data_IF_757994979197
#
_entry.id   IF_757994979197
#
_cell.length_a   1.000
_cell.length_b   1.000
_cell.length_c   1.000
_cell.angle_alpha   90.00
_cell.angle_beta   90.00
_cell.angle_gamma   90.00
#
_symmetry.space_group_name_H-M   'P 1'
#
loop_
_entity.id
_entity.type
_entity.pdbx_description
1 polymer ?
#
# COMPACT_ATOMS: atom_id res chain seq x y z
N UNK A 1 16.74 67.30 -30.86
CA UNK A 1 16.31 66.86 -32.17
C UNK A 1 16.86 65.15 -32.12
N UNK A 2 15.31 64.43 -31.68
CA UNK A 2 15.68 62.63 -31.51
C UNK A 2 16.23 62.59 -32.97
N UNK A 3 16.96 61.55 -33.33
CA UNK A 3 16.86 60.84 -35.02
C UNK A 3 15.91 59.71 -35.40
N UNK A 4 15.16 60.15 -36.11
CA UNK A 4 13.85 59.08 -36.34
C UNK A 4 15.09 57.84 -37.12
N UNK A 5 14.86 56.98 -36.88
CA UNK A 5 15.35 55.62 -37.26
C UNK A 5 14.51 55.35 -38.74
N UNK A 6 15.38 54.88 -39.37
CA UNK A 6 14.74 54.86 -40.89
C UNK A 6 13.79 54.10 -41.31
N UNK A 7 12.63 54.40 -41.61
CA UNK A 7 11.00 52.99 -41.90
C UNK A 7 11.84 52.07 -42.62
N UNK A 8 12.59 51.80 -43.18
CA UNK A 8 13.02 51.04 -44.23
C UNK A 8 13.73 49.51 -43.25
N UNK A 9 13.87 50.05 -41.75
CA UNK A 9 14.63 49.21 -41.12
C UNK A 9 13.96 48.41 -40.09
N UNK A 10 12.66 48.85 -40.07
CA UNK A 10 11.52 48.37 -39.14
C UNK A 10 11.03 46.80 -40.02
N UNK A 11 10.73 46.70 -40.99
CA UNK A 11 10.33 45.62 -42.05
C UNK A 11 11.39 44.30 -41.44
N UNK A 12 12.73 44.65 -41.72
CA UNK A 12 13.66 43.77 -41.50
C UNK A 12 13.79 43.50 -40.07
N UNK A 13 13.98 44.66 -39.09
CA UNK A 13 13.84 44.13 -37.76
C UNK A 13 12.50 42.82 -37.65
N UNK A 14 11.85 43.15 -38.38
CA UNK A 14 10.46 41.82 -37.97
C UNK A 14 10.74 41.12 -38.89
N UNK A 15 11.13 40.97 -39.96
CA UNK A 15 11.72 39.64 -40.23
C UNK A 15 12.81 38.78 -39.83
N UNK A 16 13.72 39.01 -39.27
CA UNK A 16 15.00 38.96 -38.47
C UNK A 16 14.62 38.50 -36.78
N UNK A 17 13.23 38.89 -36.56
CA UNK A 17 12.47 38.30 -35.36
C UNK A 17 11.73 36.64 -35.72
N UNK A 18 10.99 37.07 -36.72
CA UNK A 18 9.96 35.78 -37.33
C UNK A 18 11.11 34.84 -37.64
N UNK A 19 12.34 35.06 -38.33
CA UNK A 19 13.28 33.98 -38.63
C UNK A 19 14.28 33.31 -37.41
N UNK A 20 14.25 34.29 -36.32
CA UNK A 20 15.06 34.06 -35.28
C UNK A 20 13.82 32.59 -34.16
N UNK A 21 12.94 33.18 -34.77
CA UNK A 21 11.71 31.97 -33.55
C UNK A 21 11.40 30.90 -34.81
N UNK A 22 11.61 30.96 -35.68
CA UNK A 22 11.79 29.49 -36.43
C UNK A 22 12.60 28.81 -36.37
N UNK A 23 13.69 29.40 -36.26
CA UNK A 23 15.29 28.51 -35.94
C UNK A 23 14.84 28.17 -34.66
N UNK A 24 14.82 28.63 -33.58
CA UNK A 24 14.67 28.44 -31.99
C UNK A 24 13.41 27.46 -32.05
N UNK A 25 11.93 27.10 -32.99
CA UNK A 25 11.29 26.46 -33.05
C UNK A 25 12.23 25.08 -33.76
N UNK A 26 12.55 24.96 -34.70
CA UNK A 26 12.73 23.88 -35.30
C UNK A 26 14.67 22.91 -34.47
N UNK A 27 15.11 24.37 -33.97
CA UNK A 27 15.88 23.31 -32.78
C UNK A 27 15.47 22.74 -32.00
N UNK A 28 14.29 23.37 -31.00
CA UNK A 28 13.63 22.66 -29.80
C UNK A 28 12.86 21.29 -30.84
N UNK A 29 12.49 21.06 -31.87
CA UNK A 29 11.55 19.63 -32.51
C UNK A 29 12.91 19.33 -32.67
N UNK A 30 14.12 18.83 -33.16
CA UNK A 30 15.50 18.41 -33.19
C UNK A 30 15.97 17.97 -31.56
N UNK A 31 15.69 18.73 -30.71
CA UNK A 31 16.16 18.36 -29.28
C UNK A 31 15.31 17.44 -28.55
N UNK A 32 14.20 16.88 -29.22
CA UNK A 32 13.71 15.50 -28.61
C UNK A 32 15.13 14.34 -27.83
N UNK A 33 15.39 14.50 -27.12
CA UNK A 33 16.02 13.61 -26.46
C UNK A 33 15.28 12.51 -26.55
N UNK A 34 16.56 11.65 -27.39
CA UNK A 34 16.03 10.08 -27.27
C UNK A 34 16.32 9.82 -26.42
N UNK A 35 15.22 9.53 -25.09
CA UNK A 35 15.20 8.67 -24.52
C UNK A 35 14.82 7.23 -25.23
N UNK A 36 15.88 6.89 -25.02
CA UNK A 36 15.61 5.31 -24.56
C UNK A 36 15.13 4.53 -23.71
N UNK A 37 13.70 4.48 -23.72
CA UNK A 37 13.25 3.66 -23.55
C UNK A 37 13.05 2.54 -23.56
N UNK A 38 14.07 1.56 -23.15
CA UNK A 38 14.13 0.49 -22.84
C UNK A 38 12.66 0.02 -21.97
N UNK A 39 11.66 -0.03 -23.14
CA UNK A 39 10.76 -0.77 -22.56
C UNK A 39 11.05 -2.22 -22.09
N UNK A 40 11.26 -2.07 -20.83
CA UNK A 40 11.19 -3.83 -20.57
C UNK A 40 9.86 -4.42 -20.66
N UNK A 41 9.62 -4.76 -21.95
CA UNK A 41 8.89 -6.10 -22.19
C UNK A 41 8.88 -6.69 -21.24
N UNK A 42 8.03 -6.35 -20.15
CA UNK A 42 8.06 -7.18 -19.45
C UNK A 42 7.13 -8.31 -19.52
N UNK A 43 7.90 -9.46 -20.56
CA UNK A 43 7.63 -10.50 -20.74
C UNK A 43 6.43 -11.29 -20.28
N UNK A 44 5.26 -11.64 -21.03
CA UNK A 44 4.05 -12.58 -20.07
C UNK A 44 4.87 -13.77 -19.37
N UNK A 45 5.89 -14.16 -18.96
CA UNK A 45 7.18 -15.26 -18.43
C UNK A 45 7.81 -14.53 -17.01
N UNK A 46 7.21 -13.46 -16.85
CA UNK A 46 8.08 -12.92 -15.54
C UNK A 46 7.00 -12.84 -14.43
N UNK A 47 7.11 -13.88 -13.35
CA UNK A 47 6.31 -14.00 -12.29
C UNK A 47 6.85 -13.89 -11.04
N UNK A 48 6.39 -12.28 -10.65
CA UNK A 48 7.96 -11.61 -9.87
C UNK A 48 7.35 -12.24 -8.70
N UNK A 49 6.14 -13.32 -8.37
CA UNK A 49 5.95 -14.29 -6.69
C UNK A 49 6.43 -15.54 -7.28
N UNK A 50 7.36 -16.13 -7.53
CA UNK A 50 8.17 -17.48 -7.86
C UNK A 50 9.83 -16.48 -8.09
N UNK A 51 10.67 -17.52 -6.82
CA UNK A 51 11.79 -16.68 -6.65
C UNK A 51 12.34 -17.28 -5.45
N UNK A 52 13.67 -16.96 -5.10
CA UNK A 52 14.12 -16.95 -4.09
C UNK A 52 14.90 -15.78 -2.96
N UNK A 53 14.83 -15.91 -1.40
CA UNK A 53 15.26 -14.99 -1.12
C UNK A 53 17.42 -15.59 -1.11
N UNK A 54 17.98 -14.05 -1.81
CA UNK A 54 19.80 -14.33 -1.40
C UNK A 54 20.07 -13.50 -0.86
N UNK A 55 21.24 -13.70 -0.06
CA UNK A 55 21.88 -13.05 0.92
C UNK A 55 22.60 -11.92 -0.03
N UNK A 56 22.63 -10.99 0.11
CA UNK A 56 23.52 -9.72 -0.64
C UNK A 56 24.26 -8.84 0.05
N UNK A 57 25.21 -8.76 0.21
CA UNK A 57 26.00 -8.24 1.86
C UNK A 57 26.54 -6.33 0.90
N UNK A 58 25.81 -6.37 0.03
CA UNK A 58 26.01 -4.93 -0.74
C UNK A 58 24.80 -4.30 -0.83
N UNK A 59 23.44 -5.34 -0.45
CA UNK A 59 22.18 -4.95 -0.08
C UNK A 59 21.72 -3.96 1.22
N UNK A 60 21.81 -2.72 1.47
CA UNK A 60 21.23 -1.86 2.05
C UNK A 60 19.38 -1.51 2.08
N UNK A 61 19.62 -1.05 3.56
CA UNK A 61 17.90 -0.55 3.02
C UNK A 61 18.34 1.12 2.98
N UNK A 62 17.12 1.37 2.40
CA UNK A 62 16.84 3.05 1.58
C UNK A 62 16.71 3.73 2.45
N UNK A 63 16.14 3.48 3.93
CA UNK A 63 16.13 3.97 5.00
C UNK A 63 16.60 3.79 6.06
N UNK A 64 16.86 4.87 6.90
CA UNK A 64 17.26 3.84 8.78
C UNK A 64 16.72 4.26 10.00
N UNK A 65 17.08 4.01 10.72
CA UNK A 65 15.57 4.28 11.84
C UNK A 65 15.53 5.60 12.19
N UNK A 66 15.54 6.82 11.91
CA UNK A 66 15.32 7.83 12.00
C UNK A 66 14.22 7.99 11.02
N UNK A 67 13.48 7.72 10.27
CA UNK A 67 12.29 7.59 9.67
C UNK A 67 11.23 8.46 9.98
N UNK A 68 10.00 9.39 10.32
CA UNK A 68 9.25 9.87 10.81
C UNK A 68 7.90 8.75 10.86
N UNK A 69 8.40 8.33 9.75
CA UNK A 69 6.83 7.63 9.63
C UNK A 69 6.69 5.77 10.55
N UNK A 70 7.80 6.22 10.73
CA UNK A 70 7.86 4.41 11.32
C UNK A 70 7.88 4.55 13.13
N UNK A 71 6.84 3.59 13.71
CA UNK A 71 6.82 3.78 14.97
C UNK A 71 7.43 3.39 15.78
N UNK A 72 8.41 3.86 16.54
CA UNK A 72 9.46 3.64 17.76
C UNK A 72 9.15 2.15 18.17
N UNK A 73 7.81 1.82 18.80
CA UNK A 73 7.64 0.35 18.86
C UNK A 73 7.98 -1.00 17.94
N UNK A 74 7.97 -0.51 16.97
CA UNK A 74 7.93 -1.26 15.77
C UNK A 74 9.69 -1.23 15.35
N UNK A 75 10.20 0.17 15.45
CA UNK A 75 11.53 0.37 14.97
C UNK A 75 12.63 -1.23 15.15
N UNK A 76 12.71 -1.98 14.56
CA UNK A 76 13.75 -2.90 14.94
C UNK A 76 15.40 -2.44 15.15
N UNK A 77 15.29 -1.31 14.22
CA UNK A 77 17.00 -0.66 13.76
C UNK A 77 16.91 0.18 15.67
N UNK A 78 15.97 0.94 15.91
CA UNK A 78 16.05 1.27 17.06
C UNK A 78 16.62 1.25 17.82
N UNK A 79 15.34 -0.59 18.24
CA UNK A 79 15.34 -1.31 19.41
C UNK A 79 16.51 -1.91 19.24
N UNK A 80 17.86 -1.84 18.58
CA UNK A 80 19.06 -2.44 18.57
C UNK A 80 18.87 -4.08 18.82
N UNK A 81 17.61 -4.69 17.84
CA UNK A 81 17.77 -5.94 17.70
C UNK A 81 19.35 -6.30 17.10
N UNK A 82 19.63 -7.40 17.93
CA UNK A 82 20.66 -7.93 16.95
C UNK A 82 20.80 -8.63 15.74
N UNK A 83 21.41 -8.70 14.87
CA UNK A 83 21.62 -9.42 13.31
C UNK A 83 20.86 -8.57 12.11
N UNK A 84 20.55 -7.56 12.62
CA UNK A 84 20.00 -6.69 11.88
C UNK A 84 21.03 -6.48 10.46
N UNK A 85 22.13 -6.33 10.19
CA UNK A 85 22.61 -6.18 9.03
C UNK A 85 22.48 -7.20 8.21
N UNK A 86 23.19 -8.62 8.88
CA UNK A 86 22.31 -9.74 8.26
C UNK A 86 21.11 -9.38 7.65
N UNK A 87 20.05 -9.33 8.41
CA UNK A 87 18.54 -9.41 8.26
C UNK A 87 18.31 -8.53 7.08
N UNK A 88 18.86 -7.73 6.83
CA UNK A 88 18.22 -5.92 5.94
C UNK A 88 19.48 -6.86 4.58
N UNK A 89 20.62 -7.97 4.85
CA UNK A 89 20.81 -7.74 3.52
C UNK A 89 20.72 -8.93 2.43
N UNK A 90 19.18 -9.19 3.16
CA UNK A 90 18.12 -10.85 2.23
C UNK A 90 17.35 -9.77 0.89
N UNK A 91 17.57 -9.97 0.00
CA UNK A 91 16.55 -9.54 -1.02
C UNK A 91 15.40 -10.53 -1.96
N UNK A 92 14.93 -10.30 -2.31
CA UNK A 92 14.21 -11.02 -3.20
C UNK A 92 14.20 -11.21 -4.23
N UNK A 93 14.85 -12.35 -5.19
CA UNK A 93 15.27 -12.66 -6.72
C UNK A 93 14.16 -13.45 -7.25
N UNK A 94 13.40 -13.05 -8.55
CA UNK A 94 12.33 -13.43 -9.50
C UNK A 94 13.42 -14.70 -10.66
N UNK A 95 12.77 -15.40 -10.56
CA UNK A 95 13.46 -17.00 -10.77
C UNK A 95 13.67 -16.50 -12.36
N UNK A 96 12.79 -15.88 -13.31
CA UNK A 96 12.99 -15.35 -14.60
C UNK A 96 12.96 -13.86 -15.05
N UNK A 97 13.01 -12.87 -14.29
CA UNK A 97 13.50 -11.70 -14.42
C UNK A 97 14.02 -10.59 -13.33
N UNK A 98 14.94 -9.67 -13.76
CA UNK A 98 15.10 -8.69 -12.41
C UNK A 98 14.09 -8.13 -12.34
N UNK A 99 13.96 -7.98 -10.53
CA UNK A 99 13.41 -7.01 -9.77
C UNK A 99 14.49 -5.80 -9.76
N UNK A 100 14.35 -4.82 -10.40
CA UNK A 100 15.08 -3.39 -9.78
C UNK A 100 15.11 -3.03 -8.62
N UNK A 101 16.07 -2.52 -7.68
CA UNK A 101 15.77 -1.41 -6.38
C UNK A 101 14.84 -0.18 -6.64
N UNK A 102 13.75 -0.38 -5.90
CA UNK A 102 13.07 1.08 -6.34
C UNK A 102 13.85 2.63 -6.09
N UNK A 103 13.73 2.82 -7.33
CA UNK A 103 14.30 4.41 -6.92
C UNK A 103 12.92 5.39 -6.72
N UNK A 104 12.80 5.70 -5.53
CA UNK A 104 11.85 7.19 -5.18
C UNK A 104 11.87 8.03 -5.44
N UNK A 105 12.45 8.78 -6.16
CA UNK A 105 12.56 10.01 -7.06
C UNK A 105 11.49 9.55 -8.27
N UNK A 106 12.39 8.69 -8.73
CA UNK A 106 11.49 7.89 -10.44
C UNK A 106 10.05 7.69 -9.86
N UNK A 107 9.68 6.98 -8.52
CA UNK A 107 8.66 6.40 -8.76
C UNK A 107 7.73 7.91 -7.96
N UNK A 108 8.13 8.94 -7.22
CA UNK A 108 7.18 9.96 -6.88
C UNK A 108 7.27 11.25 -8.24
N UNK A 109 8.50 10.85 -8.77
CA UNK A 109 8.33 11.24 -10.55
C UNK A 109 6.86 11.03 -11.37
N UNK A 110 6.93 9.56 -11.35
CA UNK A 110 5.72 8.72 -11.99
C UNK A 110 4.35 9.34 -11.34
N UNK A 111 4.20 9.54 -10.05
CA UNK A 111 3.10 9.44 -9.40
C UNK A 111 2.39 11.05 -9.19
N UNK A 112 3.83 11.96 -9.97
CA UNK A 112 2.97 13.55 -9.22
C UNK A 112 1.80 13.53 -9.70
N UNK A 113 0.99 14.34 -8.97
CA UNK A 113 -0.36 15.06 -8.15
C UNK A 113 -0.95 14.10 -8.26
N UNK A 114 -0.45 12.64 -8.15
CA UNK A 114 -1.86 11.48 -7.63
C UNK A 114 -1.78 11.12 -6.45
N UNK A 115 -2.84 10.40 -5.82
CA UNK A 115 -2.69 10.05 -4.71
C UNK A 115 -2.69 8.40 -4.65
N UNK A 116 -2.27 7.49 -3.51
CA UNK A 116 -2.22 6.13 -3.32
C UNK A 116 -2.77 5.93 -1.90
N UNK A 117 -4.08 5.14 -1.99
CA UNK A 117 -4.33 4.58 -0.60
C UNK A 117 -4.21 2.98 0.03
N UNK A 118 -4.15 2.86 0.42
CA UNK A 118 -4.10 1.48 1.14
C UNK A 118 -5.20 1.17 2.19
N UNK A 119 -5.94 0.31 2.41
CA UNK A 119 -7.50 -0.09 2.59
C UNK A 119 -6.75 -1.41 3.62
N UNK A 120 -7.62 -1.79 5.06
CA UNK A 120 -7.42 -2.69 5.10
C UNK A 120 -7.01 -3.07 6.80
N UNK A 121 -6.24 -4.04 6.79
CA UNK A 121 -5.75 -4.26 7.91
C UNK A 121 -4.17 -3.95 8.67
N UNK A 122 -4.00 -4.29 10.01
CA UNK A 122 -2.50 -4.30 10.55
C UNK A 122 -1.17 -4.31 9.36
N UNK A 123 -1.48 -5.41 8.59
CA UNK A 123 -0.35 -6.01 7.86
C UNK A 123 0.14 -4.61 6.65
N UNK A 124 -1.33 -3.68 6.10
CA UNK A 124 -0.91 -2.80 5.30
C UNK A 124 -0.45 -1.62 5.94
N UNK A 125 -0.86 -1.38 6.91
CA UNK A 125 -0.54 -0.56 7.87
C UNK A 125 1.24 -0.59 8.35
N UNK A 126 1.85 -1.80 8.38
CA UNK A 126 3.43 -2.20 8.54
C UNK A 126 4.03 -1.91 6.90
N UNK A 127 2.96 -2.35 6.07
CA UNK A 127 3.79 -1.98 4.28
C UNK A 127 3.67 -0.59 4.18
N UNK A 128 2.42 0.36 4.54
CA UNK A 128 2.95 1.92 4.42
C UNK A 128 3.61 2.35 5.37
N UNK A 129 4.19 1.73 6.24
CA UNK A 129 5.20 2.58 7.38
C UNK A 129 6.60 2.60 6.40
N UNK A 130 7.12 1.10 5.85
CA UNK A 130 7.88 1.07 5.00
C UNK A 130 7.98 1.99 3.95
N UNK A 131 6.84 2.00 3.15
CA UNK A 131 6.29 2.67 1.87
C UNK A 131 6.68 4.36 2.12
N UNK A 132 5.82 4.73 3.21
CA UNK A 132 5.99 5.87 3.22
C UNK A 132 7.75 6.32 4.05
N UNK A 133 8.72 5.85 4.41
CA UNK A 133 9.74 5.48 4.69
C UNK A 133 10.42 6.06 3.81
N UNK A 134 10.61 4.74 2.53
CA UNK A 134 11.59 4.61 1.26
C UNK A 134 10.93 6.21 0.03
N UNK A 135 9.38 6.83 0.43
CA UNK A 135 9.58 7.88 0.00
C UNK A 135 10.03 9.51 -0.18
N UNK A 136 10.14 8.68 1.54
CA UNK A 136 10.34 10.45 2.35
C UNK A 136 12.32 10.41 1.77
N UNK A 137 12.76 9.55 1.54
CA UNK A 137 14.33 9.60 0.99
C UNK A 137 14.53 10.83 -0.36
N UNK A 138 13.10 10.89 -1.19
CA UNK A 138 13.22 11.84 -2.43
C UNK A 138 12.36 13.10 -1.88
N UNK A 139 11.81 13.00 -0.89
CA UNK A 139 11.24 14.64 -0.09
C UNK A 139 10.91 14.91 1.02
N UNK A 140 12.23 14.94 1.77
CA UNK A 140 12.50 15.16 2.81
C UNK A 140 11.61 16.36 3.45
N UNK A 141 10.72 17.10 2.77
CA UNK A 141 9.43 17.57 3.12
C UNK A 141 8.24 17.12 3.35
N UNK A 142 7.85 15.85 3.52
CA UNK A 142 6.92 14.85 3.43
C UNK A 142 6.79 15.29 4.88
N UNK A 143 5.26 15.19 4.85
CA UNK A 143 4.57 15.93 5.79
C UNK A 143 3.26 14.86 6.67
N UNK A 144 2.85 14.65 7.39
CA UNK A 144 2.00 13.68 8.06
C UNK A 144 0.31 14.22 7.27
N UNK A 145 -0.01 13.64 6.99
CA UNK A 145 -1.64 13.52 6.77
C UNK A 145 -2.65 12.28 7.26
N UNK A 146 -3.81 13.21 7.37
CA UNK A 146 -4.94 11.94 8.02
C UNK A 146 -6.43 12.83 7.99
N UNK A 147 -6.45 13.13 6.77
CA UNK A 147 -7.59 13.75 6.46
C UNK A 147 -8.39 12.76 5.36
N UNK A 148 -9.23 12.95 4.54
CA UNK A 148 -10.67 11.91 4.57
C UNK A 148 -11.21 10.32 5.16
N UNK A 149 -10.81 10.19 6.41
CA UNK A 149 -11.14 9.08 6.67
C UNK A 149 -10.12 8.12 7.38
N UNK A 150 -8.97 8.87 6.83
CA UNK A 150 -7.22 7.73 6.72
C UNK A 150 -6.63 7.83 8.37
N UNK A 151 -6.27 6.78 8.88
CA UNK A 151 -5.89 6.65 10.37
C UNK A 151 -4.33 7.47 10.19
N UNK A 152 -3.59 7.11 8.96
CA UNK A 152 -2.04 7.40 8.69
C UNK A 152 -1.79 7.80 7.46
N UNK A 153 -0.86 8.50 6.83
CA UNK A 153 -0.54 8.93 5.86
C UNK A 153 0.67 10.13 5.91
N UNK A 154 0.53 10.37 4.62
CA UNK A 154 1.87 11.46 3.94
C UNK A 154 1.84 12.14 2.82
N UNK A 155 1.89 13.41 3.34
CA UNK A 155 2.07 14.30 1.97
C UNK A 155 2.91 14.66 1.32
N UNK A 156 3.49 14.34 0.60
CA UNK A 156 5.17 14.56 -0.19
C UNK A 156 4.80 15.84 -1.46
N UNK A 157 5.18 17.42 -0.36
CA UNK A 157 4.91 18.61 -1.32
C UNK A 157 5.36 18.38 -2.39
N UNK A 158 7.22 17.92 -2.93
CA UNK A 158 8.04 18.21 -4.14
C UNK A 158 7.17 17.53 -4.94
N UNK A 159 6.30 16.72 -5.16
CA UNK A 159 5.56 15.92 -5.98
C UNK A 159 4.24 15.85 -6.12
N UNK A 160 3.33 17.19 -5.26
CA UNK A 160 1.86 16.96 -5.11
C UNK A 160 1.25 15.43 -4.63
N UNK A 161 2.04 14.30 -3.90
CA UNK A 161 1.49 13.27 -4.02
C UNK A 161 0.74 12.97 -2.21
N UNK A 162 -0.56 12.25 -2.43
CA UNK A 162 -0.60 12.18 -0.89
C UNK A 162 -0.40 10.60 -0.62
N UNK A 163 -0.05 9.66 0.18
CA UNK A 163 -0.26 8.11 0.72
C UNK A 163 -0.75 8.45 1.57
N UNK A 164 -1.87 7.40 1.93
CA UNK A 164 -2.78 7.62 3.27
C UNK A 164 -2.94 6.11 3.17
N UNK A 165 -3.97 5.90 4.55
CA UNK A 165 -3.67 4.41 5.11
C UNK A 165 -5.63 4.46 5.58
N UNK A 166 -6.39 3.93 5.43
CA UNK A 166 -8.10 3.21 5.72
C UNK A 166 -7.76 2.36 6.69
N UNK A 167 -8.28 2.06 7.95
CA UNK A 167 -8.13 0.73 9.03
C UNK A 167 -9.40 0.31 9.08
N UNK A 168 -9.74 -0.94 7.99
CA UNK A 168 -10.73 -1.77 7.56
C UNK A 168 -10.11 -2.98 7.50
N UNK A 169 -10.17 -3.69 8.83
CA UNK A 169 -9.57 -5.90 9.70
C UNK A 169 -10.52 -6.26 8.84
N UNK A 170 -11.61 -5.94 8.46
CA UNK A 170 -12.27 -6.89 7.77
C UNK A 170 -13.24 -6.35 6.05
N UNK A 171 -12.46 -5.39 5.82
CA UNK A 171 -13.05 -4.66 4.79
C UNK A 171 -14.67 -4.07 5.09
N UNK A 172 -15.74 -4.92 5.29
CA UNK A 172 -17.03 -4.56 6.04
C UNK A 172 -17.20 -4.10 6.94
N UNK A 173 -18.47 -3.22 7.38
CA UNK A 173 -18.73 -2.94 8.21
C UNK A 173 -18.79 -4.17 9.64
N UNK A 174 -17.93 -3.98 10.93
CA UNK A 174 -18.21 -4.96 11.99
C UNK A 174 -18.43 -4.41 12.85
N UNK A 175 -19.19 -4.55 14.03
CA UNK A 175 -19.94 -3.34 15.56
C UNK A 175 -20.11 -5.11 16.37
N UNK A 176 -19.80 -4.80 17.94
CA UNK A 176 -19.87 -5.39 18.52
C UNK A 176 -20.97 -5.76 19.13
N UNK A 177 -21.76 -6.28 19.66
CA UNK A 177 -22.96 -6.62 19.89
C UNK A 177 -22.78 -7.45 21.10
N UNK A 178 -22.97 -7.23 22.59
CA UNK A 178 -23.30 -7.71 23.76
C UNK A 178 -24.58 -8.37 23.72
N UNK A 179 -24.04 -9.76 24.33
CA UNK A 179 -25.19 -10.59 25.17
C UNK A 179 -25.89 -9.96 26.12
N UNK A 180 -27.08 -10.01 25.87
CA UNK A 180 -27.96 -9.11 27.03
C UNK A 180 -28.09 -10.54 28.07
N UNK A 181 -28.13 -9.77 29.57
CA UNK A 181 -28.09 -11.05 30.63
C UNK A 181 -29.32 -11.37 30.81
N UNK A 182 -29.48 -12.36 29.69
CA UNK A 182 -30.80 -13.14 30.17
C UNK A 182 -30.40 -14.30 31.22
N UNK A 183 -31.76 -14.50 32.24
CA UNK A 183 -31.16 -15.79 32.84
C UNK A 183 -31.50 -16.57 33.06
N UNK A 184 -30.47 -17.79 32.59
CA UNK A 184 -30.54 -19.27 32.82
C UNK A 184 -29.26 -20.04 31.59
N UNK A 185 -28.61 -19.28 30.58
CA UNK A 185 -27.94 -19.78 29.53
C UNK A 185 -26.68 -19.59 29.55
N UNK A 186 -25.75 -20.73 30.54
CA UNK A 186 -24.17 -19.89 30.14
C UNK A 186 -23.80 -21.21 29.31
N UNK A 187 -24.10 -20.76 27.59
CA UNK A 187 -23.35 -21.06 27.01
C UNK A 187 -21.97 -20.62 26.42
N UNK A 188 -21.40 -19.43 27.04
CA UNK A 188 -19.86 -19.35 27.82
C UNK A 188 -20.16 -18.00 26.74
N UNK A 189 -20.50 -17.59 25.70
CA UNK A 189 -20.64 -16.51 24.78
C UNK A 189 -20.71 -15.07 25.93
N UNK A 190 -20.54 -13.90 25.56
CA UNK A 190 -20.13 -12.68 25.94
C UNK A 190 -21.13 -12.06 25.37
N UNK A 191 -21.13 -12.26 23.91
CA UNK A 191 -21.90 -11.70 22.76
C UNK A 191 -21.65 -11.77 21.36
N UNK A 192 -21.25 -11.06 20.27
CA UNK A 192 -20.62 -11.77 18.75
C UNK A 192 -20.66 -9.85 18.36
N UNK A 193 -19.88 -10.10 17.06
CA UNK A 193 -19.33 -9.46 16.25
C UNK A 193 -20.01 -9.02 14.78
N UNK A 194 -21.42 -8.87 14.88
CA UNK A 194 -22.24 -8.65 13.55
C UNK A 194 -21.06 -7.86 12.68
N UNK A 195 -21.49 -8.65 11.86
CA UNK A 195 -20.78 -8.37 10.04
C UNK A 195 -21.44 -7.65 9.29
N UNK A 196 -21.38 -6.80 8.41
CA UNK A 196 -22.32 -6.68 7.17
C UNK A 196 -21.95 -7.20 6.23
N UNK A 197 -22.04 -8.29 5.28
CA UNK A 197 -21.30 -8.53 4.45
C UNK A 197 -21.21 -7.53 2.88
N UNK A 198 -22.19 -6.98 3.15
CA UNK A 198 -23.05 -5.75 1.93
C UNK A 198 -22.29 -4.26 2.07
N UNK A 199 -22.61 -3.89 3.40
CA UNK A 199 -21.90 -2.87 3.40
C UNK A 199 -20.39 -2.51 3.85
N UNK A 200 -19.40 -1.48 3.14
CA UNK A 200 -18.20 -1.55 3.31
C UNK A 200 -18.59 -0.93 4.68
N UNK A 201 -17.18 -1.02 5.40
CA UNK A 201 -16.53 -0.27 6.56
C UNK A 201 -16.47 1.13 6.44
N UNK A 202 -17.46 2.15 7.26
CA UNK A 202 -17.29 3.57 7.15
C UNK A 202 -15.88 4.85 6.96
N UNK A 203 -14.61 3.70 7.58
CA UNK A 203 -13.30 4.50 7.33
C UNK A 203 -12.84 4.22 5.58
N UNK A 204 -13.68 4.01 4.61
CA UNK A 204 -13.00 3.82 3.42
C UNK A 204 -14.70 3.98 2.68
N UNK A 205 -15.42 3.84 2.96
CA UNK A 205 -16.82 3.79 1.94
C UNK A 205 -17.06 5.15 1.25
N UNK A 206 -16.38 6.00 1.67
CA UNK A 206 -16.54 7.31 0.95
C UNK A 206 -15.45 8.13 0.44
N UNK A 207 -14.20 6.98 0.36
CA UNK A 207 -12.86 7.32 -0.61
C UNK A 207 -13.03 6.99 -2.06
N UNK A 208 -13.84 7.06 -2.67
CA UNK A 208 -14.36 6.82 -4.29
C UNK A 208 -14.01 8.27 -4.81
N UNK A 209 -12.87 8.45 -5.65
CA UNK A 209 -12.54 9.40 -6.51
C UNK A 209 -11.55 9.90 -6.52
N UNK A 210 -11.04 9.63 -4.59
CA UNK A 210 -10.30 10.08 -4.39
C UNK A 210 -8.74 9.83 -4.54
N UNK A 211 -8.07 8.59 -4.98
CA UNK A 211 -7.07 7.90 -5.19
C UNK A 211 -7.18 7.29 -6.51
N UNK A 212 -6.01 7.72 -7.17
CA UNK A 212 -6.02 6.94 -8.52
C UNK A 212 -4.63 5.36 -8.56
N UNK A 213 -4.21 4.74 -6.95
CA UNK A 213 -4.18 3.52 -7.10
C UNK A 213 -4.56 3.18 -5.40
N UNK A 214 -5.22 2.14 -5.22
CA UNK A 214 -5.64 1.53 -4.44
C UNK A 214 -4.88 0.00 -4.22
N UNK A 215 -4.51 -0.24 -2.85
CA UNK A 215 -3.77 -1.07 -2.44
C UNK A 215 -5.09 -1.92 -1.26
N UNK A 216 -5.35 -3.31 -1.79
CA UNK A 216 -6.21 -3.88 -0.48
C UNK A 216 -5.80 -5.04 0.39
N UNK A 217 -6.16 -5.13 1.21
CA UNK A 217 -5.75 -6.34 1.79
C UNK A 217 -6.89 -6.39 3.04
N UNK A 218 -6.84 -8.10 3.30
CA UNK A 218 -7.58 -8.55 4.86
C UNK A 218 -7.27 -9.93 4.76
N UNK A 219 -7.26 -10.47 5.83
CA UNK A 219 -6.86 -11.69 6.33
C UNK A 219 -6.18 -11.71 7.80
N UNK A 220 -5.61 -10.88 8.23
CA UNK A 220 -4.98 -10.78 8.94
C UNK A 220 -5.52 -11.25 10.76
N UNK A 221 -6.53 -10.59 10.56
CA UNK A 221 -7.82 -10.48 11.50
C UNK A 221 -8.69 -11.79 11.81
N UNK A 222 -8.53 -12.42 10.69
CA UNK A 222 -9.19 -13.75 10.26
C UNK A 222 -8.58 -14.94 11.11
N UNK A 223 -8.82 -15.10 12.37
CA UNK A 223 -8.82 -16.29 12.99
C UNK A 223 -9.24 -15.58 14.75
N UNK A 224 -9.10 -17.11 15.67
CA UNK A 224 -10.09 -17.33 16.62
C UNK A 224 -8.51 -16.47 17.85
N UNK A 225 -7.66 -15.76 17.48
CA UNK A 225 -7.67 -15.04 18.48
C UNK A 225 -8.22 -13.86 18.80
N UNK A 226 -8.76 -13.32 17.07
CA UNK A 226 -9.07 -12.17 17.28
C UNK A 226 -10.77 -12.15 17.17
N UNK A 227 -11.43 -12.92 16.93
CA UNK A 227 -12.76 -13.42 17.14
C UNK A 227 -12.66 -14.73 17.55
N UNK A 228 -12.66 -14.77 19.25
CA UNK A 228 -12.52 -16.17 20.13
C UNK A 228 -14.12 -16.83 19.71
N UNK A 229 -14.34 -17.96 20.43
CA UNK A 229 -15.55 -18.29 20.57
C UNK A 229 -16.82 -17.90 21.37
N UNK A 230 -16.23 -16.83 22.45
CA UNK A 230 -17.06 -15.98 23.44
C UNK A 230 -17.34 -14.56 22.62
N UNK A 231 -16.74 -14.42 21.83
CA UNK A 231 -16.71 -13.26 20.88
C UNK A 231 -16.97 -13.62 19.17
N UNK A 232 -17.42 -14.40 18.67
CA UNK A 232 -17.49 -14.76 17.41
C UNK A 232 -17.99 -14.04 16.22
N UNK A 233 -17.96 -14.33 15.55
CA UNK A 233 -18.35 -13.53 14.11
C UNK A 233 -19.78 -13.32 13.71
N UNK A 234 -20.64 -13.00 13.65
CA UNK A 234 -21.89 -13.20 12.71
C UNK A 234 -22.48 -12.24 11.31
N UNK A 235 -22.45 -13.10 10.76
CA UNK A 235 -22.82 -12.33 9.68
C UNK A 235 -24.24 -12.07 8.88
N UNK A 236 -24.33 -10.74 8.43
CA UNK A 236 -25.49 -10.45 7.85
C UNK A 236 -25.96 -9.63 6.38
N UNK A 237 -26.61 -10.18 6.06
CA UNK A 237 -26.65 -9.31 4.66
C UNK A 237 -28.02 -8.81 4.13
N UNK A 238 -27.96 -7.61 4.06
CA UNK A 238 -29.35 -7.03 3.59
C UNK A 238 -30.29 -6.99 5.10
N UNK A 239 -29.35 -6.30 6.14
CA UNK A 239 -29.94 -6.16 7.74
C UNK A 239 -30.10 -7.48 8.04
N UNK A 240 -29.99 -8.92 7.65
CA UNK A 240 -30.83 -9.71 8.16
C UNK A 240 -29.62 -10.94 8.57
N UNK A 241 -29.86 -12.06 9.27
CA UNK A 241 -28.37 -12.57 9.86
C UNK A 241 -28.78 -13.88 8.81
N UNK A 242 -27.71 -14.46 7.77
CA UNK A 242 -27.44 -15.53 7.24
C UNK A 242 -27.61 -16.56 7.97
N UNK A 243 -28.26 -17.46 7.20
CA UNK A 243 -28.75 -18.67 8.00
C UNK A 243 -28.72 -19.88 6.58
N UNK A 244 -27.57 -20.99 6.83
CA UNK A 244 -27.03 -21.09 8.29
C UNK A 244 -26.02 -20.61 8.61
N UNK A 245 -25.41 -20.29 9.75
CA UNK A 245 -24.35 -19.07 10.10
C UNK A 245 -23.34 -20.05 9.31
N UNK A 246 -22.32 -19.30 9.20
CA UNK A 246 -21.48 -18.86 8.53
C UNK A 246 -20.15 -19.28 9.34
N UNK A 247 -18.95 -20.38 9.03
CA UNK A 247 -17.96 -20.37 9.99
C UNK A 247 -16.81 -19.15 9.65
N UNK A 248 -15.77 -18.52 9.93
CA UNK A 248 -15.22 -17.54 9.25
C UNK A 248 -14.33 -17.88 8.20
N UNK A 249 -13.83 -19.00 7.45
CA UNK A 249 -13.66 -19.17 6.38
C UNK A 249 -14.41 -18.27 5.26
N UNK A 250 -15.78 -19.22 4.96
CA UNK A 250 -16.81 -18.99 4.56
C UNK A 250 -17.66 -17.77 4.82
N UNK A 251 -17.09 -17.12 5.70
CA UNK A 251 -17.33 -15.26 6.07
C UNK A 251 -16.30 -14.45 5.53
N UNK A 252 -15.52 -15.04 5.07
CA UNK A 252 -14.38 -14.21 4.26
C UNK A 252 -14.13 -14.07 2.60
N UNK A 253 -15.33 -15.23 2.60
CA UNK A 253 -15.10 -15.75 1.22
C UNK A 253 -16.51 -15.08 0.52
N UNK A 254 -17.47 -14.43 1.39
CA UNK A 254 -18.81 -13.78 1.40
C UNK A 254 -18.32 -12.86 1.39
N UNK A 255 -17.25 -12.06 2.19
CA UNK A 255 -16.90 -10.80 2.66
C UNK A 255 -16.29 -10.30 1.17
N UNK A 256 -15.08 -11.10 0.86
CA UNK A 256 -14.39 -10.79 -0.29
C UNK A 256 -15.12 -10.33 -1.70
N UNK A 257 -16.41 -11.80 -1.87
CA UNK A 257 -17.56 -11.58 -2.86
C UNK A 257 -17.74 -10.24 -2.79
N UNK A 258 -18.54 -9.85 -1.88
CA UNK A 258 -19.73 -8.51 -1.95
C UNK A 258 -18.50 -7.35 -1.87
N UNK A 259 -17.05 -7.22 -0.89
CA UNK A 259 -16.41 -5.87 -1.24
C UNK A 259 -15.88 -6.00 -2.83
N UNK A 260 -15.43 -6.88 -2.71
CA UNK A 260 -15.27 -6.52 -4.44
C UNK A 260 -16.03 -6.28 -5.88
N UNK A 261 -17.75 -6.90 -5.63
CA UNK A 261 -18.31 -6.26 -6.36
C UNK A 261 -18.88 -4.65 -6.32
N UNK A 262 -18.56 -3.98 -4.68
CA UNK A 262 -18.79 -2.76 -4.71
C UNK A 262 -17.75 -2.02 -5.05
N UNK A 263 -16.30 -2.55 -5.13
CA UNK A 263 -15.28 -1.97 -5.65
C UNK A 263 -15.40 -1.84 -7.22
N UNK A 264 -16.03 -3.18 -7.86
CA UNK A 264 -16.06 -2.45 -9.05
C UNK A 264 -17.31 -1.80 -9.49
N UNK A 265 -18.02 -1.60 -8.77
CA UNK A 265 -19.66 -0.23 -9.06
C UNK A 265 -18.98 0.58 -8.98
N UNK A 266 -18.48 0.74 -7.38
CA UNK A 266 -18.08 2.36 -6.77
C UNK A 266 -17.14 3.30 -7.14
N UNK A 267 -16.11 2.17 -7.29
CA UNK A 267 -14.91 3.11 -7.84
C UNK A 267 -14.67 3.23 -9.74
N UNK A 268 -13.77 4.42 -9.60
CA UNK A 268 -13.80 4.35 -10.96
C UNK A 268 -13.12 3.14 -12.01
N UNK A 269 -13.30 3.24 -13.26
CA UNK A 269 -12.51 2.33 -13.80
C UNK A 269 -11.01 2.24 -14.29
N UNK A 270 -10.30 3.98 -14.13
CA UNK A 270 -9.46 4.31 -14.45
C UNK A 270 -8.59 4.33 -12.96
N UNK A 271 -9.09 3.66 -11.73
CA UNK A 271 -8.04 3.43 -10.28
C UNK A 271 -7.82 2.36 -11.13
N UNK A 272 -6.43 2.16 -10.42
CA UNK A 272 -5.23 1.13 -10.26
C UNK A 272 -5.68 0.16 -8.98
N UNK A 273 -6.17 -0.89 -9.17
CA UNK A 273 -6.37 -1.13 -7.90
C UNK A 273 -5.51 -3.16 -7.61
N UNK A 274 -4.88 -2.97 -6.29
CA UNK A 274 -3.73 -4.15 -6.16
C UNK A 274 -4.64 -4.92 -5.01
N UNK A 275 -4.56 -6.02 -4.92
CA UNK A 275 -4.97 -7.06 -3.80
C UNK A 275 -3.54 -7.66 -3.17
N UNK A 276 -2.91 -7.21 -1.86
CA UNK A 276 -1.92 -7.98 -1.18
C UNK A 276 -2.47 -9.40 -0.67
N UNK A 277 -1.89 -9.96 -0.87
CA UNK A 277 -1.68 -11.48 -0.09
C UNK A 277 -2.17 -11.49 1.14
N UNK A 278 -1.98 -12.22 2.03
CA UNK A 278 -1.73 -12.57 3.48
C UNK A 278 -0.11 -12.82 3.76
N UNK A 279 -0.05 -12.28 4.80
CA UNK A 279 1.29 -12.66 5.42
C UNK A 279 1.54 -13.60 5.84
N UNK A 280 2.35 -14.75 6.09
CA UNK A 280 2.49 -15.75 7.54
C UNK A 280 2.93 -15.06 8.34
N UNK A 281 2.31 -15.62 9.65
CA UNK A 281 3.09 -15.66 10.88
C UNK A 281 3.73 -16.73 11.00
N UNK A 282 5.31 -16.60 11.51
CA UNK A 282 6.31 -16.81 12.13
C UNK A 282 6.61 -16.63 13.77
N UNK A 283 6.26 -17.73 14.80
CA UNK A 283 6.23 -18.01 16.04
C UNK A 283 6.67 -19.21 15.99
N UNK A 284 7.81 -19.54 17.28
CA UNK A 284 8.06 -20.55 17.67
C UNK A 284 8.13 -20.80 19.29
N UNK A 285 8.36 -21.88 19.95
CA UNK A 285 7.77 -22.17 21.31
C UNK A 285 6.02 -21.18 21.98
N UNK A 286 5.27 -20.60 21.01
CA UNK A 286 4.15 -20.22 21.21
C UNK A 286 3.77 -19.22 20.60
N UNK A 287 2.38 -18.81 20.39
CA UNK A 287 2.20 -17.77 19.46
C UNK A 287 2.39 -16.47 19.89
N UNK A 288 2.00 -15.58 19.19
CA UNK A 288 1.89 -14.03 19.59
C UNK A 288 1.78 -14.12 20.86
N UNK A 289 0.78 -14.54 21.75
CA UNK A 289 0.06 -13.96 22.94
C UNK A 289 0.22 -15.17 23.63
N UNK A 290 1.42 -16.29 23.68
CA UNK A 290 1.42 -17.21 24.09
C UNK A 290 3.17 -17.52 24.23
N UNK A 291 3.74 -16.29 24.82
CA UNK A 291 5.32 -16.63 24.53
C UNK A 291 6.71 -17.03 23.33
N UNK A 292 5.11 -16.91 22.45
CA UNK A 292 5.74 -17.32 21.34
C UNK A 292 6.99 -16.19 20.85
N UNK A 293 8.36 -16.69 20.57
CA UNK A 293 8.78 -15.68 19.61
C UNK A 293 9.62 -15.77 17.89
N UNK A 294 9.95 -14.55 17.52
CA UNK A 294 10.38 -14.73 16.22
C UNK A 294 12.00 -14.73 15.93
N UNK A 295 13.24 -15.27 16.51
CA UNK A 295 14.36 -15.09 16.29
C UNK A 295 15.41 -15.40 15.37
N UNK A 296 14.69 -15.70 14.29
CA UNK A 296 15.38 -16.33 13.11
C UNK A 296 15.56 -14.96 12.28
N UNK A 297 17.17 -15.05 11.97
CA UNK A 297 17.88 -14.26 10.98
C UNK A 297 17.83 -14.17 9.57
N UNK A 298 17.42 -15.23 9.36
CA UNK A 298 17.49 -16.35 8.01
C UNK A 298 15.93 -16.66 7.45
N UNK A 299 15.51 -16.19 6.40
CA UNK A 299 14.26 -16.45 5.43
C UNK A 299 14.05 -17.80 5.75
N UNK A 300 12.90 -18.84 5.58
CA UNK A 300 12.45 -20.20 5.87
C UNK A 300 13.22 -20.42 4.18
N UNK A 301 13.40 -22.11 4.58
CA UNK A 301 13.54 -22.94 3.01
C UNK A 301 12.73 -22.89 2.48
N UNK A 302 12.52 -23.38 1.31
CA UNK A 302 11.07 -23.79 0.80
C UNK A 302 10.38 -24.85 1.20
N UNK A 303 10.53 -25.78 1.94
CA UNK A 303 10.32 -26.96 2.40
C UNK A 303 9.86 -27.09 3.88
N UNK A 304 9.80 -25.57 4.63
CA UNK A 304 9.59 -25.21 5.50
C UNK A 304 8.49 -24.49 5.32
N UNK A 305 8.36 -23.80 4.02
CA UNK A 305 7.28 -22.61 3.78
C UNK A 305 5.75 -22.81 3.90
N UNK A 306 5.99 -24.51 3.19
CA UNK A 306 4.86 -25.29 2.86
C UNK A 306 3.82 -26.13 4.23
N UNK A 307 4.84 -25.94 5.83
CA UNK A 307 4.06 -26.22 6.91
C UNK A 307 3.70 -25.27 7.70
N UNK A 308 4.20 -23.99 7.21
CA UNK A 308 4.14 -22.70 7.70
C UNK A 308 2.56 -22.09 7.54
#
# INVERSE_FOLDING_TARGET
>A
MSPKLPSHLFPWLILLTFASLYFFSSFLSLSTFSSSSSSLSISNTCNLFRGQWVSDPNHTPLYDQTCPFHRNAWNCLRNERQNMTLINSWRWVPQSCHLPRIDPVRFLGTMKNRNIGFVGDSLNENFLASFLCILSVADKGAKKWKKKGAWRGAYFPKFNVTVAYHRAVLLSRYQWQPKQPEAGVKDGSEGFYRVDVDVPADDWAKIAGFYDVLVFNTGHWWNRDKFPKEKPLVFYKAGQPIVPPLGMLDGLKVVLTNMVTYIQKEFPGNTLKFWRLQSPRHFYGGDWNQNGSCLFNKPLEEDEEQRS
#
